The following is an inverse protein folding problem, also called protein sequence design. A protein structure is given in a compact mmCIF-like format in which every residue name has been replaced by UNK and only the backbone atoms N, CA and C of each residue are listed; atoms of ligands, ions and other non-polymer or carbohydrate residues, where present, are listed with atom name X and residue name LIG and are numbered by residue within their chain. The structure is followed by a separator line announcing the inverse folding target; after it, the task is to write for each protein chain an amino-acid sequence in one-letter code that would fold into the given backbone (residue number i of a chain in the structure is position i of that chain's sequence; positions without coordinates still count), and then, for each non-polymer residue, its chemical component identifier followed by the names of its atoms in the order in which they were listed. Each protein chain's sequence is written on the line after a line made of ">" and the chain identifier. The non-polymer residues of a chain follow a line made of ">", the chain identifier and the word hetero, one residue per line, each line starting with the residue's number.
data_IF_693445618340
#
_entry.id   IF_693445618340
#
_cell.length_a   1.000
_cell.length_b   1.000
_cell.length_c   1.000
_cell.angle_alpha   90.00
_cell.angle_beta   90.00
_cell.angle_gamma   90.00
#
_symmetry.space_group_name_H-M   'P 1'
#
loop_
_entity.id
_entity.type
_entity.pdbx_description
1 polymer ?
#
# COMPACT_ATOMS: atom_id res chain seq x y z
N UNK A 1 -26.64 -15.74 14.05
CA UNK A 1 -25.33 -15.45 13.34
C UNK A 1 -25.61 -14.81 12.15
N UNK A 2 -26.86 -15.22 11.21
CA UNK A 2 -27.03 -14.69 9.64
C UNK A 2 -27.30 -12.96 9.75
N UNK A 3 -27.80 -12.02 11.33
CA UNK A 3 -28.01 -10.76 11.39
C UNK A 3 -27.15 -10.14 11.09
N UNK A 4 -25.73 -10.35 11.18
CA UNK A 4 -24.55 -9.43 10.94
C UNK A 4 -23.92 -9.03 9.60
N UNK A 5 -23.86 -10.10 8.56
CA UNK A 5 -23.69 -9.73 7.51
C UNK A 5 -24.50 -9.38 6.47
N UNK A 6 -25.91 -9.13 6.67
CA UNK A 6 -26.80 -7.95 6.05
C UNK A 6 -26.72 -6.53 6.10
N UNK A 7 -26.01 -6.30 7.46
CA UNK A 7 -25.68 -4.68 7.84
C UNK A 7 -24.83 -3.75 6.66
N UNK A 8 -23.52 -4.61 6.59
CA UNK A 8 -22.67 -4.09 5.50
C UNK A 8 -22.84 -4.70 4.20
N UNK A 9 -23.45 -5.37 3.63
CA UNK A 9 -24.17 -4.76 2.12
C UNK A 9 -25.44 -3.65 2.57
N UNK A 10 -25.80 -2.92 3.32
CA UNK A 10 -26.75 -2.02 3.67
C UNK A 10 -25.77 -0.76 3.61
N UNK A 11 -24.98 -1.15 3.71
CA UNK A 11 -24.01 0.32 4.16
C UNK A 11 -23.45 0.46 2.47
N UNK A 12 -23.12 -0.27 1.96
CA UNK A 12 -22.82 -0.38 0.51
C UNK A 12 -23.89 -0.54 -0.61
N UNK A 13 -25.01 -0.79 -0.15
CA UNK A 13 -26.23 0.21 -0.70
C UNK A 13 -25.98 1.66 -0.61
N UNK A 14 -26.03 2.18 0.73
CA UNK A 14 -26.25 3.67 1.26
C UNK A 14 -25.26 4.31 0.68
N UNK A 15 -24.09 4.05 0.79
CA UNK A 15 -23.25 4.54 -0.30
C UNK A 15 -23.48 4.92 -1.72
N UNK A 16 -24.02 3.74 -2.30
CA UNK A 16 -24.29 4.22 -3.54
C UNK A 16 -25.95 5.08 -3.96
N UNK A 17 -26.71 4.95 -2.98
CA UNK A 17 -28.06 5.04 -2.83
C UNK A 17 -27.77 6.62 -2.59
N UNK A 18 -27.01 7.55 -1.58
CA UNK A 18 -26.45 8.60 -0.96
C UNK A 18 -25.95 9.24 -2.55
N UNK A 19 -25.18 8.69 -3.30
CA UNK A 19 -24.37 9.15 -3.88
C UNK A 19 -25.98 9.30 -5.47
N UNK A 20 -26.23 8.12 -5.75
CA UNK A 20 -28.22 8.69 -6.52
C UNK A 20 -28.80 9.64 -5.98
N UNK A 21 -28.49 9.79 -4.69
CA UNK A 21 -29.99 10.96 -3.86
C UNK A 21 -29.35 11.70 -3.43
N UNK A 22 -28.01 12.38 -3.51
CA UNK A 22 -27.29 13.69 -3.80
C UNK A 22 -27.17 14.23 -5.26
N UNK A 23 -26.82 12.71 -5.89
CA UNK A 23 -27.19 13.47 -7.27
C UNK A 23 -28.41 13.98 -8.09
N UNK A 24 -29.57 13.17 -7.04
CA UNK A 24 -31.10 13.66 -7.61
C UNK A 24 -31.72 14.10 -6.76
N UNK A 25 -31.15 14.83 -5.79
CA UNK A 25 -31.40 15.85 -4.61
C UNK A 25 -30.86 17.32 -5.32
N UNK A 26 -30.10 17.38 -6.51
CA UNK A 26 -29.38 18.38 -7.33
C UNK A 26 -31.15 19.42 -7.84
N UNK A 27 -31.46 19.17 -7.05
CA UNK A 27 -32.98 20.09 -7.66
C UNK A 27 -33.00 21.60 -6.63
N UNK A 28 -32.50 21.76 -5.57
CA UNK A 28 -33.03 22.41 -4.62
C UNK A 28 -32.45 22.61 -3.35
N UNK A 29 -31.28 22.22 -3.04
CA UNK A 29 -30.81 22.22 -1.52
C UNK A 29 -29.74 22.56 -1.92
N UNK A 30 -28.80 23.14 -2.58
CA UNK A 30 -27.04 23.78 -2.39
C UNK A 30 -27.04 24.66 -3.25
N UNK A 31 -26.98 26.00 -3.29
CA UNK A 31 -26.74 26.96 -4.38
C UNK A 31 -25.67 27.31 -4.31
N UNK A 32 -24.10 26.50 -4.06
CA UNK A 32 -22.97 26.54 -4.11
C UNK A 32 -22.69 25.37 -5.60
N UNK A 33 -22.86 25.67 -6.62
CA UNK A 33 -21.89 24.90 -7.90
C UNK A 33 -20.60 24.82 -7.32
N UNK A 34 -19.67 23.58 -6.99
CA UNK A 34 -18.87 23.25 -6.93
C UNK A 34 -17.99 23.39 -7.48
N UNK A 35 -18.13 24.40 -8.91
CA UNK A 35 -17.08 24.47 -10.17
C UNK A 35 -17.03 25.97 -9.75
N UNK A 36 -17.73 26.77 -8.61
CA UNK A 36 -17.27 28.16 -8.07
C UNK A 36 -16.64 28.56 -7.25
N UNK A 37 -15.70 27.48 -7.12
CA UNK A 37 -14.43 27.71 -5.42
C UNK A 37 -13.51 27.91 -6.66
N UNK A 38 -12.87 28.95 -6.18
CA UNK A 38 -11.44 29.63 -6.69
C UNK A 38 -10.55 28.58 -6.31
N UNK A 39 -9.53 28.21 -7.13
CA UNK A 39 -8.42 27.38 -7.08
C UNK A 39 -7.50 27.95 -5.97
N UNK A 40 -7.21 27.49 -4.81
CA UNK A 40 -6.57 27.66 -3.92
C UNK A 40 -5.22 27.15 -3.99
N UNK A 41 -4.76 26.31 -4.26
CA UNK A 41 -2.93 25.88 -5.15
C UNK A 41 -3.28 25.24 -6.32
N UNK A 42 -2.09 25.86 -6.83
CA UNK A 42 -1.80 24.65 -8.20
C UNK A 42 -0.17 24.18 -7.46
N UNK A 43 0.40 22.63 -8.41
CA UNK A 43 1.44 22.45 -8.58
C UNK A 43 2.50 23.14 -9.29
N UNK A 44 3.83 23.34 -8.85
CA UNK A 44 4.67 24.00 -9.53
C UNK A 44 5.26 23.07 -10.35
N UNK A 45 6.40 23.06 -11.69
CA UNK A 45 6.94 22.14 -12.21
C UNK A 45 7.83 21.38 -11.81
N UNK A 46 7.95 21.00 -10.41
CA UNK A 46 8.49 19.82 -9.91
C UNK A 46 7.71 19.16 -9.52
N UNK A 47 6.54 19.37 -9.38
CA UNK A 47 5.52 18.36 -9.06
C UNK A 47 5.16 17.07 -9.67
N UNK A 48 4.92 16.08 -9.04
CA UNK A 48 4.45 14.76 -9.93
C UNK A 48 5.78 14.38 -11.25
N UNK A 49 6.76 14.77 -10.64
CA UNK A 49 7.75 14.09 -11.39
C UNK A 49 8.09 12.48 -11.76
N UNK A 50 7.55 12.29 -10.38
CA UNK A 50 7.93 10.34 -10.42
C UNK A 50 7.20 9.91 -11.79
N UNK A 51 5.48 10.40 -11.39
CA UNK A 51 4.31 9.96 -12.39
C UNK A 51 4.56 10.67 -13.79
N UNK A 52 5.16 11.58 -13.62
CA UNK A 52 5.78 11.93 -15.15
C UNK A 52 6.79 10.98 -15.70
N UNK A 53 8.00 10.47 -15.52
CA UNK A 53 8.49 9.53 -15.38
C UNK A 53 8.35 8.22 -15.91
N UNK A 54 7.21 7.97 -14.95
CA UNK A 54 6.42 6.20 -15.16
C UNK A 54 5.52 6.51 -16.89
N UNK A 55 4.62 7.92 -16.63
CA UNK A 55 3.58 8.13 -18.26
C UNK A 55 5.02 8.02 -19.10
N UNK A 56 5.98 8.52 -19.14
CA UNK A 56 7.03 8.47 -20.18
C UNK A 56 7.10 6.79 -20.72
N UNK A 57 7.49 6.26 -19.42
CA UNK A 57 7.84 4.84 -19.85
C UNK A 57 6.71 3.78 -20.97
N UNK A 58 5.03 4.21 -20.08
CA UNK A 58 4.15 4.26 -20.66
C UNK A 58 4.03 4.11 -22.53
N UNK A 59 4.28 5.73 -22.30
CA UNK A 59 3.85 6.31 -24.04
C UNK A 59 5.04 5.49 -24.59
N UNK A 60 5.93 5.43 -23.74
CA UNK A 60 7.14 4.42 -24.99
C UNK A 60 7.16 3.20 -25.87
N UNK A 61 6.48 2.66 -24.65
CA UNK A 61 6.48 1.57 -24.67
C UNK A 61 5.11 0.97 -25.33
N UNK A 62 4.04 1.59 -25.08
CA UNK A 62 2.79 1.08 -25.79
C UNK A 62 2.68 2.38 -26.98
N UNK A 63 3.67 3.03 -27.45
CA UNK A 63 3.27 3.97 -28.18
C UNK A 63 1.94 4.55 -28.02
N UNK A 64 1.25 5.40 -27.13
CA UNK A 64 0.02 6.23 -26.45
C UNK A 64 0.68 7.32 -26.13
N UNK A 65 -0.37 8.17 -26.44
CA UNK A 65 0.01 9.67 -26.16
C UNK A 65 -1.07 10.20 -24.90
N UNK A 66 -0.06 10.48 -24.35
CA UNK A 66 -0.93 10.89 -22.77
C UNK A 66 -0.80 12.33 -22.29
N UNK A 67 -1.99 13.22 -22.63
CA UNK A 67 -1.38 14.48 -22.19
C UNK A 67 -2.02 15.28 -21.18
N UNK A 68 -2.06 14.47 -20.48
CA UNK A 68 -2.35 14.65 -18.71
C UNK A 68 -2.73 13.45 -18.14
N UNK A 69 -2.84 13.83 -17.22
CA UNK A 69 -3.08 12.98 -15.19
C UNK A 69 -4.33 12.03 -15.68
N UNK A 70 -5.29 12.77 -16.48
CA UNK A 70 -6.93 11.92 -16.86
C UNK A 70 -6.51 10.86 -17.91
N UNK A 71 -5.94 11.02 -19.16
CA UNK A 71 -5.43 9.78 -19.89
C UNK A 71 -4.66 9.11 -19.10
N UNK A 72 -3.88 9.18 -18.50
CA UNK A 72 -3.09 8.26 -17.91
C UNK A 72 -3.83 7.68 -16.66
N UNK A 73 -4.96 7.95 -16.27
CA UNK A 73 -5.33 7.27 -15.63
C UNK A 73 -6.65 6.73 -16.26
N UNK A 74 -7.27 6.98 -16.97
CA UNK A 74 -8.26 6.50 -18.37
C UNK A 74 -7.35 4.88 -18.85
N UNK A 75 -5.96 5.23 -19.44
CA UNK A 75 -5.35 4.34 -19.78
C UNK A 75 -5.20 2.91 -18.49
N UNK A 76 -4.92 3.71 -17.55
CA UNK A 76 -4.62 2.85 -16.35
C UNK A 76 -5.75 1.62 -16.40
N UNK A 77 -7.11 2.29 -16.13
CA UNK A 77 -8.09 1.52 -15.90
C UNK A 77 -8.16 0.21 -17.52
N UNK A 78 -8.59 0.81 -18.19
CA UNK A 78 -8.90 0.00 -19.35
C UNK A 78 -7.48 -1.24 -20.06
N UNK A 79 -5.91 -0.50 -19.49
CA UNK A 79 -5.77 -1.57 -19.86
C UNK A 79 -4.77 -2.19 -18.48
N UNK A 80 -5.24 -2.87 -17.31
CA UNK A 80 -5.43 -3.03 -15.97
C UNK A 80 -4.04 -4.00 -16.13
N UNK A 81 -3.55 -4.78 -16.69
CA UNK A 81 -3.26 -5.98 -16.61
C UNK A 81 -1.56 -5.23 -16.82
N UNK A 82 -1.12 -4.63 -17.91
CA UNK A 82 -0.33 -4.01 -18.59
C UNK A 82 0.42 -2.83 -17.94
N UNK A 83 -0.50 -1.64 -17.52
CA UNK A 83 -0.46 -0.75 -16.34
C UNK A 83 0.23 -1.58 -15.27
N UNK A 84 -0.28 -2.94 -14.58
CA UNK A 84 0.23 -3.34 -13.27
C UNK A 84 1.67 -4.19 -13.10
N UNK A 85 2.21 -4.13 -14.15
CA UNK A 85 2.86 -5.19 -15.00
C UNK A 85 3.93 -3.78 -14.91
N UNK A 86 4.16 -2.94 -15.81
CA UNK A 86 5.02 -1.75 -15.80
C UNK A 86 5.35 -1.31 -14.55
N UNK A 87 3.83 -1.01 -13.59
CA UNK A 87 4.27 -0.72 -12.40
C UNK A 87 5.08 -1.55 -11.19
N UNK A 88 5.19 -2.88 -11.01
CA UNK A 88 6.18 -4.10 -10.73
C UNK A 88 7.56 -3.46 -11.18
N UNK A 89 7.73 -3.19 -12.78
CA UNK A 89 8.83 -2.76 -12.94
C UNK A 89 9.35 -1.76 -12.78
N UNK A 90 8.83 -0.76 -12.92
CA UNK A 90 8.68 0.69 -12.23
C UNK A 90 9.07 1.00 -10.97
N UNK A 91 8.63 0.23 -10.30
CA UNK A 91 8.86 0.36 -8.37
C UNK A 91 10.08 -0.47 -8.22
N UNK A 92 10.71 -1.41 -9.17
CA UNK A 92 11.56 -2.56 -9.26
C UNK A 92 11.68 -3.38 -7.77
N UNK A 93 10.45 -4.09 -8.04
CA UNK A 93 10.14 -5.33 -7.13
C UNK A 93 11.14 -6.23 -7.27
N UNK A 94 11.63 -6.49 -5.85
CA UNK A 94 12.72 -7.90 -5.69
C UNK A 94 11.83 -9.60 -5.63
N UNK A 95 12.40 -9.74 -6.51
CA UNK A 95 11.19 -11.48 -6.72
C UNK A 95 12.20 -12.55 -6.98
N UNK A 96 11.69 -13.68 -5.79
CA UNK A 96 12.51 -14.93 -6.97
C UNK A 96 12.18 -15.69 -8.11
N UNK A 97 10.71 -15.15 -8.01
CA UNK A 97 10.19 -15.91 -9.37
C UNK A 97 9.25 -14.74 -9.71
N UNK A 98 8.88 -14.15 -10.78
CA UNK A 98 8.02 -13.00 -11.35
C UNK A 98 6.46 -13.93 -11.43
N UNK A 99 5.84 -13.04 -11.52
CA UNK A 99 4.34 -13.38 -12.00
C UNK A 99 4.21 -14.18 -13.03
N UNK A 100 3.63 -15.18 -13.65
CA UNK A 100 2.86 -15.88 -14.68
C UNK A 100 1.35 -15.05 -15.13
N UNK A 101 0.82 -14.27 -14.16
CA UNK A 101 -0.16 -13.68 -14.91
C UNK A 101 -0.26 -11.98 -13.75
N UNK A 102 -0.81 -11.13 -14.13
CA UNK A 102 -0.72 -10.18 -13.13
C UNK A 102 -2.16 -9.88 -12.22
N UNK A 103 -3.17 -10.01 -13.13
CA UNK A 103 -4.94 -10.48 -13.14
C UNK A 103 -5.62 -11.23 -13.65
N UNK A 104 -6.71 -12.17 -13.35
CA UNK A 104 -7.64 -12.85 -14.44
C UNK A 104 -8.43 -12.05 -14.52
N UNK A 105 -8.67 -10.96 -15.17
CA UNK A 105 -9.91 -10.42 -15.62
C UNK A 105 -11.31 -11.01 -15.90
N UNK A 106 -11.45 -11.80 -15.79
CA UNK A 106 -12.73 -13.65 -16.07
C UNK A 106 -12.95 -13.45 -14.46
N UNK A 107 -12.36 -13.63 -13.49
CA UNK A 107 -12.81 -13.91 -12.22
C UNK A 107 -13.85 -12.82 -11.85
N UNK A 108 -14.95 -13.63 -11.31
CA UNK A 108 -16.15 -12.99 -10.98
C UNK A 108 -16.08 -12.14 -9.75
N UNK A 109 -16.72 -10.66 -9.54
CA UNK A 109 -16.50 -9.73 -8.89
C UNK A 109 -16.82 -10.56 -6.97
N UNK A 110 -17.17 -11.60 -6.92
CA UNK A 110 -17.70 -12.44 -5.90
C UNK A 110 -17.04 -12.81 -5.47
N UNK A 111 -15.63 -13.35 -6.02
CA UNK A 111 -14.34 -13.90 -5.90
C UNK A 111 -13.29 -12.97 -5.36
N UNK A 112 -12.29 -13.08 -4.79
CA UNK A 112 -11.13 -11.96 -4.11
C UNK A 112 -10.13 -12.39 -5.56
N UNK A 113 -10.03 -11.57 -6.50
CA UNK A 113 -9.00 -11.61 -7.25
C UNK A 113 -7.34 -12.28 -6.84
N UNK A 114 -7.22 -13.06 -7.62
CA UNK A 114 -5.68 -12.83 -7.43
C UNK A 114 -4.68 -12.46 -8.52
N UNK A 115 -3.55 -11.58 -7.50
CA UNK A 115 -2.87 -10.56 -8.09
C UNK A 115 -1.69 -11.30 -8.06
N UNK A 116 -0.86 -11.46 -8.76
CA UNK A 116 0.60 -11.27 -9.38
C UNK A 116 0.83 -13.71 -9.41
N UNK A 117 -0.41 -13.54 -9.90
CA UNK A 117 -0.21 -15.36 -9.32
C UNK A 117 0.96 -16.10 -10.23
N UNK A 118 1.37 -16.67 -9.43
CA UNK A 118 2.99 -17.28 -9.78
C UNK A 118 4.24 -16.51 -8.98
N UNK A 119 4.07 -15.22 -8.57
CA UNK A 119 4.94 -14.93 -7.93
C UNK A 119 5.37 -15.41 -6.93
N UNK A 120 6.42 -15.15 -6.67
CA UNK A 120 7.11 -15.36 -4.81
C UNK A 120 8.62 -14.51 -4.41
N UNK A 121 7.64 -13.20 -3.73
CA UNK A 121 8.62 -12.08 -2.67
C UNK A 121 8.67 -12.52 -1.50
N UNK A 122 9.38 -11.56 -0.79
CA UNK A 122 9.69 -11.61 0.39
C UNK A 122 9.17 -9.57 0.84
N UNK A 123 8.64 -9.40 1.75
CA UNK A 123 7.93 -8.34 1.98
C UNK A 123 9.42 -7.64 2.94
N UNK A 124 9.97 -8.02 3.44
CA UNK A 124 10.59 -7.38 3.94
C UNK A 124 12.15 -7.06 3.35
N UNK A 125 12.34 -8.50 2.51
CA UNK A 125 13.18 -8.23 1.75
C UNK A 125 13.15 -6.69 0.77
N UNK A 126 11.69 -6.56 0.03
CA UNK A 126 11.61 -5.20 -0.90
C UNK A 126 11.99 -4.04 0.33
N UNK A 127 11.57 -4.20 1.50
CA UNK A 127 11.74 -2.85 2.15
C UNK A 127 13.59 -2.70 2.77
N UNK A 128 14.17 -3.86 2.48
CA UNK A 128 15.38 -3.62 3.19
C UNK A 128 16.75 -3.56 2.30
N UNK A 129 16.14 -3.87 1.02
CA UNK A 129 16.85 -3.62 0.13
C UNK A 129 18.09 -2.70 -0.18
N UNK A 130 18.63 -1.72 0.38
CA UNK A 130 19.31 -0.98 1.02
C UNK A 130 19.96 -1.43 2.05
N UNK A 131 21.50 -1.18 2.34
CA UNK A 131 22.25 -1.22 3.44
C UNK A 131 23.05 -0.49 3.59
N UNK A 132 23.11 0.95 3.30
CA UNK A 132 23.55 2.00 3.31
C UNK A 132 23.57 2.87 4.48
N UNK A 133 24.40 4.10 4.61
CA UNK A 133 24.42 4.50 5.89
C UNK A 133 23.32 5.64 5.73
N UNK A 134 22.55 5.90 4.89
CA UNK A 134 21.59 6.77 4.46
C UNK A 134 20.28 6.45 5.76
N UNK A 135 19.45 7.66 6.30
CA UNK A 135 18.98 7.40 7.39
C UNK A 135 17.48 6.84 7.40
N UNK A 136 17.55 5.65 7.80
CA UNK A 136 15.90 4.95 7.44
C UNK A 136 14.89 5.41 8.39
N UNK A 137 15.33 5.25 9.72
CA UNK A 137 14.25 5.38 10.80
C UNK A 137 14.49 7.17 11.31
N UNK A 138 13.86 7.93 11.67
CA UNK A 138 14.19 8.92 12.23
C UNK A 138 13.07 9.03 13.82
N UNK A 139 13.32 8.20 14.86
CA UNK A 139 12.53 8.20 15.97
C UNK A 139 12.56 9.50 16.57
N UNK A 140 11.54 9.84 17.24
CA UNK A 140 11.55 11.48 18.19
C UNK A 140 9.97 10.88 19.40
N UNK A 141 10.41 11.17 20.43
CA UNK A 141 9.91 11.06 21.39
C UNK A 141 9.93 11.82 22.62
N UNK A 142 8.74 11.93 23.27
CA UNK A 142 8.51 12.92 24.44
C UNK A 142 9.44 13.35 25.34
N UNK A 143 10.20 12.49 25.91
CA UNK A 143 11.63 12.31 26.70
C UNK A 143 12.61 11.93 25.94
N UNK A 144 12.87 11.88 24.86
CA UNK A 144 13.65 10.37 24.18
C UNK A 144 14.55 12.13 23.35
N UNK A 145 15.92 12.00 23.39
CA UNK A 145 16.72 12.57 22.19
C UNK A 145 16.52 11.60 20.94
N UNK A 146 16.66 12.52 19.87
CA UNK A 146 16.29 12.18 18.09
C UNK A 146 17.13 11.44 17.91
N UNK A 147 16.79 9.95 17.76
CA UNK A 147 17.43 9.21 16.86
C UNK A 147 17.76 8.81 15.73
N UNK A 148 18.75 8.60 15.00
CA UNK A 148 18.41 8.22 14.07
C UNK A 148 19.41 6.76 13.58
N UNK A 149 18.22 5.82 12.73
CA UNK A 149 19.11 4.86 12.16
C UNK A 149 18.94 4.57 10.87
N UNK A 150 20.23 4.19 10.42
CA UNK A 150 20.96 4.10 9.06
C UNK A 150 19.80 2.73 8.59
N UNK A 151 19.83 2.49 6.92
CA UNK A 151 19.41 1.41 6.48
C UNK A 151 20.30 0.29 6.23
N UNK A 152 21.58 0.31 6.98
CA UNK A 152 22.38 -0.66 7.52
C UNK A 152 21.95 -1.00 8.67
N UNK A 153 22.21 -0.32 9.56
CA UNK A 153 21.32 -0.85 10.80
C UNK A 153 20.31 -1.19 11.45
N UNK A 154 19.26 -0.88 10.42
CA UNK A 154 17.56 -1.16 10.44
C UNK A 154 18.24 -2.73 9.86
N UNK A 155 18.80 -3.16 8.88
CA UNK A 155 19.20 -4.49 8.43
C UNK A 155 19.77 -5.28 9.35
N UNK A 156 20.88 -5.29 9.69
CA UNK A 156 20.81 -6.04 10.83
C UNK A 156 20.13 -6.25 12.69
N UNK A 157 19.57 -4.96 12.68
CA UNK A 157 18.59 -5.39 13.94
C UNK A 157 17.50 -6.75 13.21
N UNK A 158 16.82 -5.68 12.23
CA UNK A 158 15.98 -6.88 11.62
C UNK A 158 16.19 -8.57 11.42
N UNK A 159 17.43 -8.58 11.17
CA UNK A 159 18.22 -10.11 10.85
C UNK A 159 18.31 -10.61 12.65
N UNK A 160 18.75 -9.80 13.41
CA UNK A 160 18.57 -10.40 14.54
C UNK A 160 17.52 -10.83 14.93
N UNK A 161 16.18 -10.38 14.97
CA UNK A 161 15.13 -10.51 15.33
C UNK A 161 14.39 -11.61 14.42
N UNK A 162 14.80 -11.67 13.24
CA UNK A 162 14.39 -12.99 12.17
C UNK A 162 15.33 -14.60 12.92
N UNK A 163 16.69 -13.93 13.08
CA UNK A 163 17.07 -15.59 13.98
C UNK A 163 16.81 -15.52 15.15
N UNK A 164 16.08 -14.71 16.20
CA UNK A 164 15.51 -14.85 17.46
C UNK A 164 14.22 -15.59 17.28
N UNK A 165 13.21 -14.79 16.32
CA UNK A 165 12.01 -15.75 16.08
C UNK A 165 12.17 -17.08 15.44
N UNK A 166 13.24 -17.85 14.71
CA UNK A 166 13.35 -18.84 14.02
C UNK A 166 13.89 -19.54 15.31
N UNK A 167 14.67 -18.81 16.18
CA UNK A 167 15.06 -20.28 17.47
C UNK A 167 14.20 -20.49 18.66
N UNK A 168 13.33 -19.43 18.48
CA UNK A 168 11.83 -19.91 18.80
C UNK A 168 10.84 -20.70 18.52
N UNK A 169 11.05 -20.67 17.49
CA UNK A 169 10.67 -22.27 16.52
C UNK A 169 9.38 -21.51 15.95
N UNK A 170 9.23 -20.17 15.70
CA UNK A 170 8.63 -19.78 14.16
C UNK A 170 8.50 -20.09 12.77
N UNK A 171 7.63 -20.37 12.84
CA UNK A 171 7.71 -20.92 10.85
C UNK A 171 6.65 -20.25 10.22
N UNK A 172 6.75 -20.48 8.63
CA UNK A 172 6.13 -20.00 7.46
C UNK A 172 4.40 -19.81 8.14
N UNK A 173 3.75 -18.91 8.42
CA UNK A 173 2.46 -18.97 8.57
C UNK A 173 2.04 -18.81 10.34
N UNK A 174 2.86 -18.30 10.74
CA UNK A 174 2.70 -18.62 12.14
C UNK A 174 2.03 -16.80 12.63
N UNK A 175 2.00 -16.29 13.33
CA UNK A 175 0.55 -15.49 13.85
C UNK A 175 1.37 -14.92 14.83
N UNK A 176 1.98 -13.73 14.67
CA UNK A 176 2.95 -12.42 16.16
C UNK A 176 1.99 -11.50 16.00
N UNK A 177 1.90 -11.88 17.03
CA UNK A 177 0.92 -10.17 17.69
C UNK A 177 1.54 -9.26 18.34
N UNK A 178 1.76 -8.28 18.29
CA UNK A 178 2.84 -7.07 18.27
C UNK A 178 2.05 -6.18 19.38
N UNK A 179 2.29 -5.93 20.81
CA UNK A 179 1.55 -4.66 21.45
C UNK A 179 2.51 -3.73 21.85
N UNK A 180 2.91 -3.13 21.25
CA UNK A 180 3.85 -1.59 21.45
C UNK A 180 3.64 -0.16 20.91
N UNK A 181 4.16 1.02 21.80
CA UNK A 181 3.78 2.00 21.05
C UNK A 181 4.76 2.56 19.58
N UNK A 182 4.64 3.46 19.33
CA UNK A 182 4.87 3.74 17.87
C UNK A 182 6.61 4.15 18.07
N UNK A 183 7.57 3.01 18.16
CA UNK A 183 8.76 2.51 18.28
C UNK A 183 9.45 1.69 17.48
N UNK A 184 10.93 2.17 16.98
CA UNK A 184 11.89 2.19 16.08
C UNK A 184 11.70 0.22 16.19
N UNK A 185 11.68 -0.65 17.36
CA UNK A 185 11.67 -1.78 17.55
C UNK A 185 10.26 -2.38 16.84
N UNK A 186 9.44 -1.69 16.98
CA UNK A 186 8.19 -2.50 16.50
C UNK A 186 8.44 -2.64 15.21
N UNK A 187 8.79 -1.77 14.19
CA UNK A 187 9.20 -1.88 12.81
C UNK A 187 10.32 -3.02 12.70
N UNK A 188 11.55 -3.24 13.29
CA UNK A 188 12.04 -4.68 13.19
C UNK A 188 12.16 -5.53 13.82
N UNK A 189 10.51 -5.90 14.56
CA UNK A 189 9.70 -6.87 14.99
C UNK A 189 9.34 -7.62 13.97
N UNK A 190 8.12 -6.47 13.11
CA UNK A 190 7.77 -6.56 12.02
C UNK A 190 8.83 -7.13 11.16
N UNK A 191 9.72 -6.46 10.69
CA UNK A 191 10.75 -7.20 9.18
C UNK A 191 11.07 -8.17 9.37
N UNK A 192 11.54 -8.48 11.06
CA UNK A 192 11.88 -10.33 11.33
C UNK A 192 10.59 -10.96 11.19
N UNK A 193 9.58 -10.98 11.26
CA UNK A 193 8.49 -11.59 11.33
C UNK A 193 8.28 -11.63 9.53
N UNK A 194 7.81 -10.97 9.02
CA UNK A 194 7.46 -10.75 7.50
C UNK A 194 8.63 -11.90 6.82
N UNK A 195 9.84 -11.11 7.29
CA UNK A 195 11.22 -11.70 6.56
C UNK A 195 11.21 -13.59 7.17
N UNK A 196 10.49 -13.92 7.94
CA UNK A 196 10.25 -15.66 7.53
C UNK A 196 9.16 -16.28 7.43
N UNK A 197 8.44 -14.87 6.71
CA UNK A 197 7.04 -15.37 5.94
C UNK A 197 6.14 -15.84 6.99
N UNK A 198 6.13 -15.22 8.69
CA UNK A 198 5.01 -15.30 9.47
C UNK A 198 4.30 -14.22 9.32
N UNK A 199 3.01 -13.96 10.11
CA UNK A 199 1.82 -13.29 10.10
C UNK A 199 2.11 -12.10 11.19
N UNK A 200 2.48 -10.96 10.66
CA UNK A 200 2.64 -9.49 11.72
C UNK A 200 0.74 -9.24 11.91
N UNK A 201 0.93 -9.25 13.16
CA UNK A 201 -0.26 -8.04 13.53
C UNK A 201 0.08 -7.81 15.03
N UNK A 202 -0.91 -6.26 15.02
CA UNK A 202 -0.36 -5.24 15.74
C UNK A 202 -1.62 -4.66 16.57
N UNK A 203 -1.81 -4.69 17.59
CA UNK A 203 -2.49 -3.28 18.19
C UNK A 203 -1.99 -2.54 18.87
N UNK A 204 -2.89 -0.77 18.80
CA UNK A 204 -2.64 0.26 19.48
C UNK A 204 -2.10 0.10 21.11
N UNK A 205 -0.93 0.57 21.87
CA UNK A 205 -1.10 0.38 22.98
C UNK A 205 -2.24 1.13 23.65
N UNK A 206 -3.42 1.70 23.51
CA UNK A 206 -4.62 2.81 23.74
C UNK A 206 -5.62 1.68 23.80
N UNK A 207 -5.48 0.36 23.41
CA UNK A 207 -6.57 -0.77 23.53
C UNK A 207 -6.36 -1.13 24.67
N UNK A 208 -7.68 -1.35 25.29
CA UNK A 208 -7.89 -2.49 26.89
C UNK A 208 -7.54 -3.73 26.29
N UNK A 209 -7.20 -4.12 27.70
CA UNK A 209 -7.18 -6.30 27.73
C UNK A 209 -8.80 -6.47 27.04
N UNK A 210 -9.65 -5.95 26.58
CA UNK A 210 -10.60 -6.49 26.16
C UNK A 210 -11.03 -6.30 24.88
#
# INVERSE_FOLDING_TARGET
>A
MLRRRVRELQELLFVVYLYKLVVSLKGEMYHRKFTDVPVVWKPNENSGKIMKKFKKIVEDKYMVKLDGYMDLYKWSTENLCEFWAEMWDFVGIISSKRFDTVLDLNAPMNDLPKWYEGAKLNFAENLLKYRDDKIAIIQDGEDAKIEKVTFAQMYEEAKLYSAAFRKFGLKKGDRVACYMSNRKEAVFAMMGVTSIGAIWTAALPLLGSE
#
